data_IF_043031482538
#
_entry.id   IF_043031482538
#
_cell.length_a   1.000
_cell.length_b   1.000
_cell.length_c   1.000
_cell.angle_alpha   90.00
_cell.angle_beta   90.00
_cell.angle_gamma   90.00
#
_symmetry.space_group_name_H-M   'P 1'
#
loop_
_entity.id
_entity.type
_entity.pdbx_description
1 polymer ?
#
# COMPACT_ATOMS: atom_id res chain seq x y z
N UNK A 1 22.92 18.86 25.06
CA UNK A 1 22.88 17.15 25.05
C UNK A 1 21.16 16.66 25.52
N UNK A 2 20.19 16.24 24.55
CA UNK A 2 19.18 16.12 24.45
C UNK A 2 18.79 14.69 25.33
N UNK A 3 18.55 14.25 26.51
CA UNK A 3 18.09 13.03 26.90
C UNK A 3 17.28 12.19 25.88
N UNK A 4 17.66 11.19 26.03
CA UNK A 4 17.24 10.04 24.94
C UNK A 4 15.54 9.84 25.51
N UNK A 5 14.67 10.12 24.37
CA UNK A 5 13.27 10.04 24.76
C UNK A 5 12.88 8.88 25.06
N UNK A 6 12.81 8.39 25.97
CA UNK A 6 12.26 7.04 26.13
C UNK A 6 11.23 7.00 25.80
N UNK A 7 10.69 5.78 25.29
CA UNK A 7 9.24 5.99 24.02
C UNK A 7 8.66 4.69 25.35
N UNK A 8 7.84 4.42 25.80
CA UNK A 8 6.08 3.27 26.49
C UNK A 8 5.91 2.66 25.01
N UNK A 9 5.93 0.97 26.18
CA UNK A 9 5.29 0.57 24.95
C UNK A 9 3.24 1.08 24.55
N UNK A 10 2.90 0.98 23.50
CA UNK A 10 1.64 1.37 23.09
C UNK A 10 0.86 1.02 23.64
N UNK A 11 0.98 -0.66 24.27
CA UNK A 11 0.01 -1.57 24.74
C UNK A 11 -0.27 -1.48 26.35
N UNK A 12 1.22 -0.72 26.85
CA UNK A 12 1.58 -1.19 28.50
C UNK A 12 2.20 0.10 28.89
N UNK A 13 1.59 1.21 29.50
CA UNK A 13 2.16 2.18 29.69
C UNK A 13 3.17 2.41 30.69
N UNK A 14 3.40 1.25 31.59
CA UNK A 14 4.29 0.77 32.69
C UNK A 14 5.84 0.28 32.35
N UNK A 15 5.57 -0.12 30.55
CA UNK A 15 6.70 -1.07 30.41
C UNK A 15 7.48 -0.28 29.58
N UNK A 16 8.65 0.36 29.10
CA UNK A 16 9.42 0.97 28.31
C UNK A 16 9.81 0.21 27.32
N UNK A 17 9.81 1.04 25.53
CA UNK A 17 9.95 0.32 24.56
C UNK A 17 11.35 -0.42 24.24
N UNK A 18 11.07 -1.48 23.57
CA UNK A 18 12.15 -2.20 23.58
C UNK A 18 12.99 -2.14 22.13
N UNK A 19 11.79 -1.90 20.98
CA UNK A 19 11.63 -1.83 19.50
C UNK A 19 10.77 -1.15 18.96
N UNK A 20 10.97 -0.78 17.52
CA UNK A 20 9.36 -0.21 17.22
C UNK A 20 8.92 -1.50 16.12
N UNK A 21 7.65 -2.08 16.34
CA UNK A 21 7.37 -2.93 15.10
C UNK A 21 7.09 -2.06 13.42
N UNK A 22 8.03 -3.13 12.84
CA UNK A 22 8.30 -2.60 11.50
C UNK A 22 7.02 -2.74 10.69
N UNK A 23 6.22 -3.59 10.53
CA UNK A 23 5.11 -3.40 10.00
C UNK A 23 3.77 -2.42 10.47
N UNK A 24 3.58 -1.85 12.07
CA UNK A 24 2.74 -0.39 12.07
C UNK A 24 3.45 0.55 13.05
N UNK A 25 4.35 0.49 12.97
CA UNK A 25 5.56 1.90 13.90
C UNK A 25 4.98 1.96 14.99
N UNK A 26 4.73 0.93 16.19
CA UNK A 26 4.15 1.04 17.51
C UNK A 26 5.47 0.64 17.77
N UNK A 27 5.75 1.61 19.40
CA UNK A 27 6.76 1.20 20.14
C UNK A 27 6.32 -0.38 21.50
N UNK A 28 6.81 -1.32 21.20
CA UNK A 28 6.71 -2.41 21.84
C UNK A 28 7.26 -2.91 23.02
N UNK A 29 7.14 -3.29 24.21
CA UNK A 29 8.00 -3.60 25.15
C UNK A 29 8.87 -5.12 24.73
N UNK A 30 8.91 -5.99 25.80
CA UNK A 30 10.09 -7.30 25.12
C UNK A 30 8.87 -8.34 25.25
N UNK A 31 8.06 -8.58 25.75
CA UNK A 31 6.59 -8.97 25.93
C UNK A 31 5.82 -8.93 24.32
N UNK A 32 5.15 -7.69 23.89
CA UNK A 32 4.84 -7.47 22.56
C UNK A 32 5.17 -7.52 21.53
N UNK A 33 6.69 -7.34 22.12
CA UNK A 33 7.46 -7.73 20.02
C UNK A 33 8.41 -9.14 19.93
N UNK A 34 7.74 -9.73 18.78
CA UNK A 34 8.42 -10.79 17.88
C UNK A 34 9.12 -10.80 17.31
N UNK A 35 10.31 -11.42 17.17
CA UNK A 35 11.14 -11.55 16.36
C UNK A 35 10.86 -12.74 15.14
N UNK A 36 10.49 -12.17 14.00
CA UNK A 36 10.41 -12.92 12.93
C UNK A 36 11.89 -13.18 11.64
N UNK A 37 11.50 -13.55 10.76
CA UNK A 37 12.67 -14.05 10.16
C UNK A 37 12.77 -12.93 8.91
N UNK A 38 13.42 -11.64 9.50
CA UNK A 38 13.70 -10.23 8.78
C UNK A 38 13.23 -9.18 9.70
N UNK A 39 13.32 -8.96 10.87
CA UNK A 39 12.99 -7.98 11.56
C UNK A 39 12.08 -8.51 13.06
N UNK A 40 11.43 -7.27 13.81
CA UNK A 40 10.13 -7.05 15.22
C UNK A 40 9.49 -6.67 14.42
N UNK A 41 8.29 -7.42 15.29
CA UNK A 41 7.00 -7.59 15.29
C UNK A 41 5.94 -7.18 16.11
N UNK A 42 5.07 -6.21 16.22
CA UNK A 42 3.85 -6.43 17.48
C UNK A 42 3.23 -7.80 17.20
N UNK A 43 2.81 -8.69 18.31
CA UNK A 43 2.02 -9.31 18.40
C UNK A 43 0.80 -9.32 17.52
N UNK A 44 0.10 -8.02 17.37
CA UNK A 44 -1.36 -7.83 16.59
C UNK A 44 -0.66 -7.92 15.42
N UNK A 45 0.50 -7.30 15.03
CA UNK A 45 0.67 -7.68 13.54
C UNK A 45 0.96 -9.11 13.44
N UNK A 46 1.98 -9.85 14.46
CA UNK A 46 2.02 -11.35 13.46
C UNK A 46 0.53 -12.06 13.58
N UNK A 47 -0.04 -11.90 14.95
CA UNK A 47 -1.32 -12.56 14.92
C UNK A 47 -2.58 -12.18 13.22
N UNK A 48 -2.73 -11.09 13.03
CA UNK A 48 -3.28 -10.38 11.81
C UNK A 48 -2.37 -11.06 10.23
N UNK A 49 -0.95 -11.45 10.80
CA UNK A 49 -0.25 -11.94 9.52
C UNK A 49 -0.31 -13.60 9.70
N UNK A 50 -0.62 -14.22 10.41
CA UNK A 50 -0.77 -15.46 10.55
C UNK A 50 -2.55 -15.65 10.18
N UNK A 51 -3.09 -15.02 10.68
CA UNK A 51 -4.62 -15.34 10.34
C UNK A 51 -4.82 -15.03 8.67
N UNK A 52 -4.07 -14.37 8.13
CA UNK A 52 -3.98 -13.78 6.50
C UNK A 52 -3.40 -15.34 6.14
N UNK A 53 -2.10 -15.82 6.78
CA UNK A 53 -1.97 -17.03 5.79
C UNK A 53 -2.79 -18.63 6.28
N UNK A 54 -3.06 -18.46 7.21
CA UNK A 54 -4.48 -19.67 7.31
C UNK A 54 -5.59 -19.36 6.67
N UNK A 55 -5.95 -18.47 6.28
CA UNK A 55 -7.29 -17.85 5.02
C UNK A 55 -6.41 -18.01 3.57
N UNK A 56 -5.39 -18.41 3.02
CA UNK A 56 -5.07 -18.53 1.90
C UNK A 56 -3.67 -19.93 2.09
N UNK A 57 -3.98 -20.89 1.03
CA UNK A 57 -3.05 -21.77 1.10
C UNK A 57 -1.75 -21.30 1.09
N UNK A 58 -0.35 -22.48 1.51
CA UNK A 58 0.83 -21.71 0.99
C UNK A 58 1.40 -21.47 -0.26
N UNK A 59 2.05 -20.07 -0.28
CA UNK A 59 2.63 -19.83 -1.25
C UNK A 59 3.88 -19.90 -0.60
N UNK A 60 5.04 -20.84 -1.48
CA UNK A 60 6.30 -20.75 -1.17
C UNK A 60 7.09 -19.70 -1.87
N UNK A 61 8.17 -19.84 -2.38
CA UNK A 61 8.57 -18.96 -3.40
C UNK A 61 8.22 -18.20 -4.42
N UNK A 62 7.03 -18.69 -4.90
CA UNK A 62 6.61 -18.48 -6.04
C UNK A 62 5.76 -16.95 -5.91
N UNK A 63 6.15 -15.94 -6.21
CA UNK A 63 6.01 -14.34 -6.22
C UNK A 63 4.92 -14.68 -7.17
N UNK A 64 3.72 -15.04 -7.22
CA UNK A 64 2.52 -15.02 -8.02
C UNK A 64 1.77 -13.34 -7.94
N UNK A 65 2.10 -12.90 -8.79
CA UNK A 65 2.10 -11.90 -9.08
C UNK A 65 0.57 -11.18 -9.52
N UNK A 66 -0.40 -10.52 -8.19
CA UNK A 66 -1.75 -10.55 -8.19
C UNK A 66 -2.09 -10.69 -9.52
N UNK A 67 -2.85 -11.47 -10.19
CA UNK A 67 -3.46 -11.22 -11.46
C UNK A 67 -4.23 -9.69 -11.24
N UNK A 68 -4.85 -9.50 -10.20
CA UNK A 68 -5.24 -7.75 -10.50
C UNK A 68 -4.29 -7.20 -10.72
N UNK A 69 -2.75 -7.41 -10.38
CA UNK A 69 -2.00 -6.59 -10.65
C UNK A 69 -1.54 -6.26 -11.67
N UNK A 70 -1.75 -7.68 -12.97
CA UNK A 70 -1.12 -7.72 -13.94
C UNK A 70 -2.45 -7.09 -14.91
N UNK A 71 -3.70 -7.22 -14.51
CA UNK A 71 -4.73 -6.22 -14.80
C UNK A 71 -4.63 -5.30 -14.63
N UNK A 72 -4.12 -4.20 -13.84
CA UNK A 72 -4.35 -2.98 -13.38
C UNK A 72 -3.19 -2.48 -14.57
N UNK A 73 -1.95 -3.37 -14.60
CA UNK A 73 -1.10 -2.59 -15.54
C UNK A 73 -1.14 -2.84 -16.55
N UNK A 74 -1.98 -3.94 -17.17
CA UNK A 74 -2.53 -3.77 -18.86
C UNK A 74 -4.03 -3.36 -19.33
N UNK A 75 -4.77 -2.74 -18.24
CA UNK A 75 -5.62 -1.65 -18.21
C UNK A 75 -4.85 -0.61 -18.40
N UNK A 76 -4.00 0.35 -17.69
CA UNK A 76 -3.56 0.96 -17.87
C UNK A 76 -2.85 1.06 -18.73
N UNK A 77 -2.19 0.43 -19.60
CA UNK A 77 -1.77 0.26 -21.11
C UNK A 77 -2.48 0.63 -22.03
N UNK A 78 -3.63 -0.02 -22.39
CA UNK A 78 -4.82 0.58 -22.81
C UNK A 78 -5.25 1.40 -22.65
N UNK A 79 -5.37 2.26 -21.42
CA UNK A 79 -6.38 3.32 -21.00
C UNK A 79 -5.66 4.41 -21.79
N UNK A 80 -3.95 4.48 -22.41
CA UNK A 80 -4.07 5.28 -23.51
C UNK A 80 -4.44 5.27 -24.63
N UNK A 81 -5.07 3.78 -25.34
CA UNK A 81 -5.88 4.12 -26.38
C UNK A 81 -7.71 4.20 -26.37
N UNK A 82 -7.85 4.21 -24.88
CA UNK A 82 -9.18 4.55 -24.45
C UNK A 82 -9.48 5.19 -23.29
N UNK A 83 -9.10 6.37 -23.28
CA UNK A 83 -9.52 7.80 -22.48
C UNK A 83 -10.49 7.51 -21.23
N UNK A 84 -11.63 6.77 -21.76
CA UNK A 84 -12.63 6.89 -20.12
C UNK A 84 -12.53 5.87 -19.46
N UNK A 85 -11.49 4.75 -19.50
CA UNK A 85 -11.51 3.68 -18.45
C UNK A 85 -10.47 4.15 -17.13
N UNK A 86 -9.95 5.40 -18.07
CA UNK A 86 -8.82 5.95 -16.92
C UNK A 86 -9.29 6.84 -15.33
N UNK A 87 -11.12 6.72 -16.26
CA UNK A 87 -11.49 7.69 -14.74
C UNK A 87 -12.02 5.99 -13.86
N UNK A 88 -12.03 4.76 -14.34
CA UNK A 88 -12.33 3.82 -13.34
C UNK A 88 -10.87 3.72 -12.60
N UNK A 89 -9.86 4.00 -12.92
CA UNK A 89 -9.12 3.09 -12.44
C UNK A 89 -8.49 3.79 -11.24
N UNK A 90 -8.98 5.37 -11.47
CA UNK A 90 -8.44 6.37 -10.25
C UNK A 90 -9.06 6.16 -8.87
N UNK A 91 -10.40 5.79 -8.78
CA UNK A 91 -10.93 5.55 -7.45
C UNK A 91 -10.61 3.99 -6.92
N UNK A 92 -9.86 3.19 -7.82
CA UNK A 92 -9.55 1.92 -7.80
C UNK A 92 -8.25 1.35 -6.86
N UNK A 93 -7.76 2.43 -7.86
CA UNK A 93 -6.19 2.99 -6.76
C UNK A 93 -6.24 3.19 -5.21
N UNK A 94 -7.14 4.81 -5.65
CA UNK A 94 -7.25 5.15 -4.52
C UNK A 94 -8.20 4.20 -3.14
N UNK A 95 -8.44 3.30 -3.72
CA UNK A 95 -9.24 2.66 -2.67
C UNK A 95 -8.45 1.53 -2.62
N UNK A 96 -7.11 1.02 -2.81
CA UNK A 96 -6.28 0.05 -2.60
C UNK A 96 -5.24 0.63 -1.70
N UNK A 97 -4.95 2.03 -2.15
CA UNK A 97 -3.93 2.59 -1.12
C UNK A 97 -4.62 3.01 0.53
N UNK A 98 -6.35 3.07 0.35
CA UNK A 98 -6.78 3.23 1.23
C UNK A 98 -6.76 2.14 2.18
N UNK A 99 -6.88 0.48 1.90
CA UNK A 99 -6.45 -0.60 2.57
C UNK A 99 -5.01 -0.77 2.64
N UNK A 100 -4.32 -0.65 2.23
CA UNK A 100 -2.71 -0.68 2.46
C UNK A 100 -2.57 0.19 4.08
N UNK A 101 -3.03 1.34 3.41
CA UNK A 101 -3.24 2.19 5.18
C UNK A 101 -3.70 1.91 6.40
N UNK A 102 -4.82 0.98 6.07
CA UNK A 102 -5.72 0.40 7.00
C UNK A 102 -4.74 -1.28 7.34
N UNK A 103 -3.45 -1.39 6.71
CA UNK A 103 -2.68 -2.32 6.89
C UNK A 103 -3.52 -3.98 6.84
N UNK A 104 -4.72 -3.58 5.53
CA UNK A 104 -5.39 -4.50 4.89
C UNK A 104 -4.83 -5.18 3.74
N UNK A 105 -4.01 -4.62 3.26
CA UNK A 105 -2.79 -5.42 2.08
C UNK A 105 -1.36 -4.89 2.71
N UNK A 106 -0.45 -6.00 1.83
CA UNK A 106 0.94 -5.94 1.89
C UNK A 106 1.88 -5.06 0.94
N UNK A 107 2.82 -4.07 1.57
CA UNK A 107 3.29 -3.04 1.56
C UNK A 107 4.14 -3.08 0.49
N UNK A 108 4.67 -4.20 -0.70
CA UNK A 108 4.78 -3.96 -1.88
C UNK A 108 4.27 -3.46 -2.76
N UNK A 109 2.96 -3.53 -2.65
CA UNK A 109 1.50 -2.70 -3.29
C UNK A 109 2.00 -1.56 -3.67
N UNK A 110 2.45 -0.65 -1.94
CA UNK A 110 2.29 0.48 -2.55
C UNK A 110 3.41 1.47 -3.65
N UNK A 111 4.18 1.29 -4.16
CA UNK A 111 4.91 1.43 -5.14
C UNK A 111 4.22 1.62 -6.48
N UNK A 112 3.62 0.09 -6.60
CA UNK A 112 2.75 -0.39 -7.88
C UNK A 112 1.59 0.96 -7.84
N UNK A 113 0.81 1.07 -6.83
CA UNK A 113 -0.56 1.74 -6.67
C UNK A 113 0.07 3.47 -6.68
N UNK A 114 1.15 3.77 -6.29
CA UNK A 114 1.36 5.14 -6.83
C UNK A 114 2.12 5.62 -7.84
N UNK A 115 2.30 3.98 -8.72
CA UNK A 115 2.91 4.16 -10.24
C UNK A 115 1.54 4.64 -11.32
N UNK A 116 0.39 3.35 -10.69
CA UNK A 116 -0.91 3.62 -11.17
C UNK A 116 -1.61 5.07 -11.10
N UNK A 117 -1.27 5.43 -10.21
CA UNK A 117 -1.82 6.82 -9.71
C UNK A 117 -1.27 7.89 -10.76
N UNK A 118 0.19 8.03 -10.62
CA UNK A 118 0.66 9.01 -11.68
C UNK A 118 0.29 8.88 -13.43
N UNK A 119 0.17 7.90 -13.51
CA UNK A 119 0.22 7.17 -14.93
C UNK A 119 -1.49 7.63 -14.94
N UNK A 120 -2.59 7.49 -14.24
CA UNK A 120 -3.79 7.69 -14.35
C UNK A 120 -3.68 8.83 -14.56
N UNK A 121 -2.88 9.91 -13.77
CA UNK A 121 -3.68 11.44 -13.70
C UNK A 121 -2.55 11.93 -14.61
N UNK A 122 -1.18 11.50 -15.72
CA UNK A 122 -1.10 11.61 -16.74
C UNK A 122 -1.78 11.81 -18.25
N UNK A 123 -2.47 10.34 -17.54
CA UNK A 123 -3.61 9.98 -19.15
C UNK A 123 -4.86 11.30 -18.85
N UNK A 124 -5.33 11.46 -17.68
CA UNK A 124 -6.10 12.89 -17.51
C UNK A 124 -5.77 13.77 -17.96
N UNK A 125 -5.08 14.33 -17.61
CA UNK A 125 -3.89 15.56 -18.70
C UNK A 125 -4.29 15.48 -19.87
N UNK A 126 -3.58 14.55 -20.32
CA UNK A 126 -3.78 14.55 -21.85
C UNK A 126 -4.59 14.63 -22.64
N UNK A 127 -5.71 14.01 -22.21
CA UNK A 127 -6.98 13.87 -22.52
C UNK A 127 -7.75 15.84 -22.26
N UNK A 128 -7.78 15.87 -20.96
CA UNK A 128 -7.74 17.18 -20.75
C UNK A 128 -7.30 18.27 -22.01
N UNK A 129 -5.77 18.40 -22.11
CA UNK A 129 -5.70 19.01 -23.31
C UNK A 129 -5.97 18.89 -24.76
N UNK A 130 -5.79 17.19 -25.23
CA UNK A 130 -6.44 16.75 -26.56
C UNK A 130 -8.46 17.66 -26.84
N UNK A 131 -9.02 17.23 -25.70
CA UNK A 131 -10.27 18.04 -25.22
C UNK A 131 -10.17 20.05 -25.76
N UNK A 132 -9.51 20.33 -25.13
CA UNK A 132 -9.43 21.90 -25.23
C UNK A 132 -8.76 22.07 -26.47
N UNK A 133 -7.98 21.76 -27.01
CA UNK A 133 -7.30 21.24 -28.57
C UNK A 133 -8.48 21.42 -29.44
N UNK A 134 -9.25 20.59 -29.29
CA UNK A 134 -10.23 20.24 -30.24
C UNK A 134 -12.11 20.96 -30.33
N UNK A 135 -12.40 21.83 -28.52
CA UNK A 135 -12.76 22.54 -28.60
C UNK A 135 -12.75 24.31 -28.60
N UNK A 136 -10.99 24.51 -28.65
CA UNK A 136 -10.88 25.91 -29.17
C UNK A 136 -11.26 26.13 -30.47
N UNK A 137 -11.20 25.06 -31.21
CA UNK A 137 -11.25 25.70 -32.87
C UNK A 137 -12.53 26.48 -33.05
N UNK A 138 -13.74 26.12 -32.29
CA UNK A 138 -14.87 26.55 -32.48
C UNK A 138 -15.36 28.07 -32.14
N UNK A 139 -14.51 29.13 -32.56
CA UNK A 139 -15.13 30.28 -32.58
C UNK A 139 -14.69 31.38 -33.46
#
# INVERSE_FOLDING_TARGET
MSAPAEAYCSDHIEALALDTCLRCGRFACASCILRLQGGMYCVTCVDRLQRASNGFAPSGPDEKVSLLTVCTVLLGTLVFCIPPLGLVALPLSAWEIARISKGRASRGGRFIARAAIVLGVLSLAVLLLALFRVLAPLK
#
